data_IF_167363921481
#
_entry.id   IF_167363921481
#
_cell.length_a   1.000
_cell.length_b   1.000
_cell.length_c   1.000
_cell.angle_alpha   90.00
_cell.angle_beta   90.00
_cell.angle_gamma   90.00
#
_symmetry.space_group_name_H-M   'P 1'
#
loop_
_entity.id
_entity.type
_entity.pdbx_description
1 polymer ?
#
# COMPACT_ATOMS: atom_id res chain seq x y z
N UNK A 1 -11.27 -1.97 5.55
CA UNK A 1 -11.78 -1.54 4.22
C UNK A 1 -13.11 -1.99 3.63
N UNK A 2 -14.12 -1.50 2.92
CA UNK A 2 -14.86 -1.92 2.08
C UNK A 2 -14.53 -2.92 0.49
N UNK A 3 -13.53 -1.54 -0.17
CA UNK A 3 -12.83 -1.92 -1.30
C UNK A 3 -12.15 -3.31 -0.97
N UNK A 4 -11.93 -4.22 -0.93
CA UNK A 4 -11.23 -5.66 -1.33
C UNK A 4 -10.01 -6.01 -2.24
N UNK A 5 -10.35 -5.26 -3.21
CA UNK A 5 -9.37 -5.62 -4.40
C UNK A 5 -9.05 -4.33 -5.17
N UNK A 6 -8.66 -3.25 -4.62
CA UNK A 6 -8.37 -1.90 -5.64
C UNK A 6 -7.60 -1.50 -6.67
N UNK A 7 -8.33 -1.30 -7.58
CA UNK A 7 -7.59 -0.91 -8.88
C UNK A 7 -7.07 0.48 -8.74
N UNK A 8 -6.25 0.99 -9.65
CA UNK A 8 -5.27 1.99 -10.06
C UNK A 8 -6.77 3.06 -10.07
N UNK A 9 -7.18 2.89 -11.09
CA UNK A 9 -8.65 3.83 -10.51
C UNK A 9 -9.30 4.65 -9.19
N UNK A 10 -9.80 3.01 -8.89
CA UNK A 10 -10.26 3.27 -7.50
C UNK A 10 -9.49 4.02 -6.81
N UNK A 11 -8.13 4.52 -6.94
CA UNK A 11 -7.04 5.25 -5.72
C UNK A 11 -7.53 6.21 -5.49
N UNK A 12 -8.63 7.09 -6.14
CA UNK A 12 -8.73 8.36 -6.15
C UNK A 12 -10.58 8.28 -5.87
N UNK A 13 -10.96 7.37 -5.74
CA UNK A 13 -12.42 6.66 -5.84
C UNK A 13 -12.91 7.20 -4.38
N UNK A 14 -12.51 8.44 -3.86
CA UNK A 14 -13.34 8.65 -2.73
C UNK A 14 -14.74 9.41 -2.34
N UNK A 15 -15.57 9.15 -1.07
CA UNK A 15 -16.37 9.97 -1.04
C UNK A 15 -16.16 11.22 -0.54
N UNK A 16 -16.63 12.52 -0.91
CA UNK A 16 -16.37 14.06 -1.06
C UNK A 16 -15.83 13.50 0.80
N UNK A 17 -16.68 13.83 1.97
CA UNK A 17 -16.47 13.63 3.15
C UNK A 17 -14.98 12.57 3.31
N UNK A 18 -15.12 11.67 2.62
CA UNK A 18 -13.47 11.22 3.07
C UNK A 18 -12.38 11.68 2.58
N UNK A 19 -12.48 12.41 1.17
CA UNK A 19 -11.83 13.31 0.44
C UNK A 19 -11.18 14.42 1.43
N UNK A 20 -12.07 15.01 1.67
CA UNK A 20 -11.86 16.34 2.67
C UNK A 20 -10.85 16.08 4.06
N UNK A 21 -11.35 14.75 4.41
CA UNK A 21 -10.97 14.44 6.00
C UNK A 21 -9.30 13.76 5.50
N UNK A 22 -8.66 13.44 4.42
CA UNK A 22 -7.92 12.68 4.14
C UNK A 22 -6.56 14.02 3.85
N UNK A 23 -7.25 14.84 2.78
CA UNK A 23 -6.68 15.94 2.16
C UNK A 23 -6.64 17.03 2.57
N UNK A 24 -7.12 17.50 3.83
CA UNK A 24 -7.39 18.73 4.42
C UNK A 24 -5.70 19.23 5.15
N UNK A 25 -4.86 18.60 5.01
CA UNK A 25 -3.71 18.82 6.07
C UNK A 25 -2.81 19.69 5.16
N UNK A 26 -2.00 19.59 3.93
CA UNK A 26 -0.71 19.91 3.12
C UNK A 26 -2.07 20.80 2.99
N UNK A 27 -3.03 21.48 2.22
CA UNK A 27 -3.51 23.13 2.19
C UNK A 27 -3.74 23.83 3.82
N UNK A 28 -3.99 23.07 5.11
CA UNK A 28 -4.00 24.00 6.17
C UNK A 28 -2.36 24.33 6.26
N UNK A 29 -1.23 23.77 6.12
CA UNK A 29 -0.13 23.88 6.06
C UNK A 29 0.60 24.79 5.35
N UNK A 30 -0.14 25.07 4.16
CA UNK A 30 0.45 26.13 3.16
C UNK A 30 -0.18 27.58 3.48
N UNK A 31 -1.10 27.57 4.28
CA UNK A 31 -1.27 28.83 5.09
C UNK A 31 -0.66 29.31 6.37
N UNK A 32 0.12 28.51 6.86
CA UNK A 32 0.56 29.06 7.96
C UNK A 32 2.44 28.87 7.68
N UNK A 33 2.81 27.98 6.42
CA UNK A 33 4.23 28.05 6.50
C UNK A 33 4.45 28.04 4.48
N UNK A 34 4.92 29.30 4.13
CA UNK A 34 5.37 29.70 2.81
C UNK A 34 6.08 27.92 2.27
N UNK A 35 5.25 27.25 1.56
CA UNK A 35 5.55 26.25 0.79
C UNK A 35 5.74 26.74 -1.09
N UNK A 36 7.29 26.52 -1.13
CA UNK A 36 7.55 26.84 -2.53
C UNK A 36 6.56 25.36 -3.14
N UNK A 37 6.49 26.43 -4.52
CA UNK A 37 5.17 25.18 -5.63
C UNK A 37 6.12 24.15 -6.07
N UNK A 38 7.20 24.33 -6.39
CA UNK A 38 7.64 23.15 -7.01
C UNK A 38 7.85 22.08 -5.70
N UNK A 39 8.15 21.82 -4.64
CA UNK A 39 7.95 21.47 -3.75
C UNK A 39 6.74 20.47 -3.56
N UNK A 40 5.43 21.84 -3.39
CA UNK A 40 3.82 20.99 -3.34
C UNK A 40 3.68 20.14 -4.82
N UNK A 41 4.62 20.65 -5.72
CA UNK A 41 4.12 19.59 -7.14
C UNK A 41 4.88 18.34 -6.97
N UNK A 42 6.37 18.24 -6.65
CA UNK A 42 7.15 16.99 -6.00
C UNK A 42 6.15 16.18 -5.13
N UNK A 43 5.56 17.10 -4.08
CA UNK A 43 4.76 15.98 -2.98
C UNK A 43 3.51 15.58 -3.59
N UNK A 44 2.48 16.54 -4.33
CA UNK A 44 1.74 15.75 -4.66
C UNK A 44 1.63 14.78 -6.10
N UNK A 45 2.84 14.87 -6.82
CA UNK A 45 3.10 13.71 -7.63
C UNK A 45 3.76 12.48 -7.08
N UNK A 46 4.78 12.65 -5.99
CA UNK A 46 4.77 11.71 -5.14
C UNK A 46 3.72 10.75 -5.12
N UNK A 47 2.75 11.70 -4.25
CA UNK A 47 1.46 11.24 -3.37
C UNK A 47 0.68 10.15 -4.93
N UNK A 48 0.45 11.13 -5.80
CA UNK A 48 -0.15 10.20 -7.16
C UNK A 48 0.61 8.94 -7.18
N UNK A 49 1.65 9.12 -7.46
CA UNK A 49 2.63 7.75 -8.18
C UNK A 49 2.61 6.57 -6.90
N UNK A 50 2.26 6.97 -6.06
CA UNK A 50 2.55 6.20 -5.02
C UNK A 50 0.93 5.07 -4.70
N UNK A 51 0.13 6.09 -4.80
CA UNK A 51 -1.80 5.95 -4.29
C UNK A 51 -2.02 4.63 -5.81
N UNK A 52 -1.29 5.61 -6.97
CA UNK A 52 -1.67 4.05 -7.93
C UNK A 52 -0.89 3.13 -8.04
N UNK A 53 0.49 3.13 -8.13
CA UNK A 53 1.30 1.94 -7.75
C UNK A 53 0.98 0.99 -6.53
N UNK A 54 0.26 1.20 -5.17
CA UNK A 54 -0.08 1.00 -4.37
C UNK A 54 -1.43 0.22 -4.53
N UNK A 55 -2.26 0.41 -5.47
CA UNK A 55 -3.33 -0.26 -5.60
C UNK A 55 -3.23 -0.95 -7.48
N UNK A 56 -2.61 -0.76 -7.89
CA UNK A 56 -2.13 -1.31 -8.98
C UNK A 56 -2.49 -2.91 -9.72
N UNK A 57 -3.30 -3.43 -8.31
CA UNK A 57 -3.81 -5.06 -8.14
C UNK A 57 -2.84 -5.88 -8.48
N UNK A 58 -1.77 -5.47 -8.88
CA UNK A 58 -0.59 -6.85 -8.99
C UNK A 58 0.90 -5.91 -8.42
N UNK A 59 1.93 -6.83 -7.89
CA UNK A 59 3.12 -6.16 -8.28
C UNK A 59 4.01 -5.98 -8.99
N UNK A 60 4.14 -4.77 -8.94
CA UNK A 60 5.25 -3.71 -10.58
C UNK A 60 6.32 -3.54 -10.34
N UNK A 61 7.21 -3.50 -9.01
CA UNK A 61 8.44 -4.27 -8.86
C UNK A 61 8.77 -5.32 -9.13
N UNK A 62 10.32 -5.15 -9.63
CA UNK A 62 10.70 -6.69 -9.82
C UNK A 62 11.05 -7.43 -8.50
N UNK A 63 11.05 -8.68 -8.36
CA UNK A 63 11.17 -9.46 -7.15
C UNK A 63 12.65 -9.11 -6.27
N UNK A 64 13.74 -8.89 -7.24
CA UNK A 64 14.90 -8.77 -6.19
C UNK A 64 14.72 -7.13 -5.67
N UNK A 65 13.64 -6.22 -5.44
CA UNK A 65 13.70 -4.93 -5.32
C UNK A 65 12.80 -5.28 -3.54
N UNK A 66 12.08 -6.73 -4.09
CA UNK A 66 11.03 -6.74 -2.40
C UNK A 66 12.17 -7.42 -1.09
N UNK A 67 13.22 -7.53 -1.92
CA UNK A 67 14.47 -8.10 -0.61
C UNK A 67 15.05 -7.98 -0.30
N UNK A 68 15.73 -6.41 -0.92
CA UNK A 68 16.89 -5.84 -1.17
C UNK A 68 16.70 -4.39 -0.27
N UNK A 69 17.30 -3.79 0.48
CA UNK A 69 17.47 -2.27 0.93
C UNK A 69 18.42 -1.36 0.25
N UNK A 70 17.72 -0.26 -0.41
CA UNK A 70 16.41 0.35 0.43
C UNK A 70 15.08 -0.07 0.12
N UNK A 71 15.26 -0.45 -1.36
CA UNK A 71 13.55 -1.17 -1.75
C UNK A 71 12.87 -1.68 -1.12
N UNK A 72 13.42 -2.74 -0.06
CA UNK A 72 12.23 -3.49 0.74
C UNK A 72 11.49 -2.98 1.33
N UNK A 73 12.09 -1.42 1.70
CA UNK A 73 11.43 -0.47 3.10
C UNK A 73 10.39 0.18 2.36
N UNK A 74 9.43 0.10 1.04
CA UNK A 74 8.60 0.93 0.42
C UNK A 74 7.86 0.26 0.58
N UNK A 75 6.27 0.45 0.37
CA UNK A 75 5.75 -0.04 0.14
C UNK A 75 5.12 -0.48 -1.05
N UNK A 76 4.51 -1.73 -1.34
CA UNK A 76 4.31 -2.05 -2.65
C UNK A 76 2.87 -2.61 -2.78
N UNK A 77 2.28 -2.88 -3.98
CA UNK A 77 1.24 -2.94 -4.38
C UNK A 77 0.53 -4.65 -3.55
N UNK A 78 1.51 -5.25 -3.15
CA UNK A 78 1.14 -6.38 -2.49
C UNK A 78 0.88 -6.55 -1.09
N UNK A 79 1.92 -4.84 -0.68
CA UNK A 79 2.16 -4.72 0.93
C UNK A 79 0.27 -3.80 1.49
N UNK A 80 -0.27 -3.17 0.40
CA UNK A 80 -1.00 -2.39 0.21
C UNK A 80 -2.36 -3.13 0.15
N UNK A 81 -2.42 -4.28 -0.59
CA UNK A 81 -3.43 -5.11 -1.00
C UNK A 81 -3.70 -5.60 0.31
N UNK A 82 -2.62 -6.58 1.09
CA UNK A 82 -3.00 -7.23 2.20
C UNK A 82 -3.86 -6.09 3.18
N UNK A 83 -3.51 -5.20 3.03
CA UNK A 83 -4.17 -4.14 3.87
C UNK A 83 -5.34 -3.83 3.81
N UNK A 84 -5.63 -4.05 2.46
CA UNK A 84 -7.58 -3.81 2.34
C UNK A 84 -8.50 -5.04 2.49
N UNK A 85 -7.05 -6.95 2.52
CA UNK A 85 -8.03 -7.89 2.75
C UNK A 85 -8.46 -7.83 3.83
N UNK A 86 -7.49 -7.66 4.77
CA UNK A 86 -7.13 -7.93 6.49
C UNK A 86 -7.45 -6.87 7.41
N UNK A 87 -7.04 -5.88 6.93
CA UNK A 87 -7.22 -4.43 7.54
C UNK A 87 -7.05 -4.36 9.36
N UNK A 88 -5.45 -5.32 9.36
CA UNK A 88 -5.38 -5.56 10.87
C UNK A 88 -3.70 -4.93 10.89
N UNK A 89 -3.34 -4.35 9.56
CA UNK A 89 -1.91 -4.28 9.32
C UNK A 89 -1.74 -3.27 8.55
N UNK A 90 -0.65 -3.45 8.11
CA UNK A 90 0.50 -2.82 7.13
C UNK A 90 -0.19 -1.27 6.21
N UNK A 91 -0.08 -0.61 7.69
CA UNK A 91 -0.75 0.85 7.94
C UNK A 91 0.15 2.07 7.33
N UNK A 92 0.99 1.67 7.02
CA UNK A 92 2.72 2.50 6.47
C UNK A 92 1.57 3.28 4.84
N UNK A 93 2.32 4.58 4.71
CA UNK A 93 2.05 5.10 3.20
C UNK A 93 2.54 5.29 2.82
N UNK A 94 4.23 5.51 2.61
CA UNK A 94 5.20 5.17 1.62
C UNK A 94 6.32 4.48 1.70
N UNK A 95 6.34 4.11 3.39
CA UNK A 95 7.53 3.34 3.92
C UNK A 95 7.02 2.28 4.84
N UNK A 96 7.43 0.94 5.21
CA UNK A 96 7.23 0.04 5.62
C UNK A 96 7.64 0.26 7.42
N UNK A 97 8.74 1.13 7.48
CA UNK A 97 9.48 1.21 8.72
C UNK A 97 8.33 1.92 10.12
N UNK A 98 7.40 2.32 9.93
CA UNK A 98 6.53 2.62 11.36
C UNK A 98 5.72 0.86 11.22
N UNK A 99 5.48 0.08 10.46
CA UNK A 99 4.76 -1.28 10.25
C UNK A 99 5.64 -2.18 11.41
N UNK A 100 7.00 -2.27 10.36
CA UNK A 100 7.84 -2.83 11.20
C UNK A 100 8.21 -2.85 12.85
N UNK A 101 8.22 -1.78 13.11
CA UNK A 101 8.53 -0.96 14.68
C UNK A 101 7.23 -1.66 15.48
N UNK A 102 6.47 -1.63 14.75
CA UNK A 102 4.89 -1.51 15.56
C UNK A 102 4.70 -2.97 15.49
N UNK A 103 4.69 -3.80 14.90
CA UNK A 103 4.59 -5.39 14.86
C UNK A 103 3.01 -5.52 13.80
N UNK A 104 3.26 -4.45 13.03
CA UNK A 104 1.98 -4.97 12.12
C UNK A 104 2.15 -5.17 10.13
N UNK A 105 3.37 -5.27 10.51
CA UNK A 105 4.01 -5.55 8.77
C UNK A 105 3.63 -6.91 8.51
N UNK A 106 2.40 -6.55 7.88
CA UNK A 106 1.79 -7.99 7.48
C UNK A 106 2.31 -8.76 5.82
N UNK A 107 2.74 -10.34 5.94
CA UNK A 107 3.49 -11.09 4.30
C UNK A 107 2.30 -11.56 3.92
N UNK A 108 2.18 -11.79 2.62
CA UNK A 108 1.19 -12.86 1.89
C UNK A 108 1.60 -13.91 3.11
N UNK A 109 0.41 -15.07 2.84
CA UNK A 109 0.59 -16.38 3.28
C UNK A 109 1.29 -17.51 1.89
N UNK A 110 1.83 -18.06 1.95
CA UNK A 110 2.55 -19.07 0.79
C UNK A 110 1.52 -19.33 0.41
N UNK A 111 0.83 -19.89 -1.00
CA UNK A 111 -0.23 -20.04 -1.63
C UNK A 111 0.31 -21.78 -2.00
N UNK A 112 -0.59 -22.44 -1.10
CA UNK A 112 -0.74 -24.10 -1.55
C UNK A 112 0.03 -24.42 -3.02
N UNK A 113 0.90 -25.17 -2.90
CA UNK A 113 1.78 -25.60 -4.59
C UNK A 113 0.66 -25.77 -4.81
N UNK A 114 0.14 -25.67 -5.87
CA UNK A 114 -0.93 -26.16 -6.50
C UNK A 114 -0.85 -27.40 -7.85
N UNK A 115 0.71 -27.65 -7.41
CA UNK A 115 1.16 -28.78 -8.41
C UNK A 115 1.74 -29.63 -7.04
N UNK A 116 1.63 -29.73 -5.97
CA UNK A 116 1.29 -30.47 -5.04
C UNK A 116 0.42 -31.52 -5.10
N UNK A 117 0.45 -32.69 -5.32
CA UNK A 117 -0.87 -33.71 -5.26
C UNK A 117 -1.54 -33.58 -3.91
N UNK A 118 -2.43 -33.69 -3.18
CA UNK A 118 -2.93 -33.53 -2.42
C UNK A 118 -3.78 -34.92 -1.74
N UNK A 119 -2.23 -35.69 -1.19
CA UNK A 119 -2.30 -37.06 -0.64
C UNK A 119 -3.10 -37.38 0.41
N UNK A 120 -4.72 -37.26 -0.34
CA UNK A 120 -5.82 -38.02 0.68
C UNK A 120 -4.94 -38.75 1.45
N UNK A 121 -4.91 -38.61 2.87
CA UNK A 121 -4.82 -39.56 3.54
C UNK A 121 -6.21 -40.19 4.36
N UNK A 122 -6.64 -40.68 3.31
CA UNK A 122 -7.74 -42.03 3.58
C UNK A 122 -7.29 -43.53 3.44
N UNK A 123 -7.22 -43.90 4.15
CA UNK A 123 -6.60 -45.18 4.51
C UNK A 123 -6.03 -46.28 5.57
N UNK A 124 -7.75 -45.81 6.40
CA UNK A 124 -8.18 -47.17 7.08
C UNK A 124 -9.47 -47.02 8.06
#
# INVERSE_FOLDING_TARGET
HRSRDPSAFASFAFDPAEAVATAWFLPALALVIPIHWGVALALLTLMSATAVLNHAGREVWPAAWLTRPPLRWFITATHHDLHHKRFSGNYGLYLQVWDRIGGTNLTPRPEPDSRRPVVSADGR
#
